data_IF_692630140461
#
_entry.id   IF_692630140461
#
_cell.length_a   1.000
_cell.length_b   1.000
_cell.length_c   1.000
_cell.angle_alpha   90.00
_cell.angle_beta   90.00
_cell.angle_gamma   90.00
#
_symmetry.space_group_name_H-M   'P 1'
#
loop_
_entity.id
_entity.type
_entity.pdbx_description
1 polymer ?
#
# COMPACT_ATOMS: atom_id res chain seq x y z
N UNK A 1 21.29 10.91 31.45
CA UNK A 1 20.19 11.01 32.79
C UNK A 1 19.69 12.32 33.01
N UNK A 2 18.42 12.50 33.49
CA UNK A 2 17.76 13.82 33.87
C UNK A 2 17.37 13.86 35.39
N UNK A 3 17.35 14.99 35.88
CA UNK A 3 17.09 15.15 37.38
C UNK A 3 15.39 14.55 37.16
N UNK A 4 15.18 13.72 38.53
CA UNK A 4 13.12 13.40 39.14
C UNK A 4 12.41 15.21 39.53
N UNK A 5 11.28 14.37 39.48
CA UNK A 5 10.87 15.83 40.51
C UNK A 5 11.07 16.05 41.76
N UNK A 6 11.27 14.87 42.40
CA UNK A 6 11.73 14.94 44.00
C UNK A 6 13.56 15.70 44.12
N UNK A 7 13.64 15.37 43.04
CA UNK A 7 15.38 16.12 43.28
C UNK A 7 15.17 17.45 42.93
N UNK A 8 14.43 18.07 42.07
CA UNK A 8 14.00 19.44 41.81
C UNK A 8 13.34 20.05 43.03
N UNK A 9 12.58 19.46 43.82
CA UNK A 9 11.86 19.62 45.16
C UNK A 9 12.75 19.73 46.37
N UNK A 10 13.54 18.57 46.48
CA UNK A 10 14.82 19.23 47.30
C UNK A 10 15.36 20.00 47.57
N UNK A 11 15.96 20.31 45.67
CA UNK A 11 17.09 21.86 46.01
C UNK A 11 16.40 22.93 46.03
N UNK A 12 14.73 22.85 45.76
CA UNK A 12 14.09 23.91 45.75
C UNK A 12 13.83 24.06 47.77
N UNK A 13 13.64 23.24 48.48
CA UNK A 13 13.54 23.53 49.80
C UNK A 13 15.10 23.79 50.24
N UNK A 14 16.11 23.29 49.98
CA UNK A 14 17.76 23.67 50.13
C UNK A 14 17.71 25.23 49.46
N UNK A 15 17.18 25.37 48.65
CA UNK A 15 16.98 27.00 48.48
C UNK A 15 16.53 27.99 49.43
N UNK A 16 15.13 27.51 49.72
CA UNK A 16 14.05 28.60 51.03
C UNK A 16 15.23 28.23 52.03
N UNK A 17 15.24 27.02 52.78
CA UNK A 17 16.15 27.09 53.49
C UNK A 17 17.70 27.62 53.91
N UNK A 18 18.11 28.19 52.87
CA UNK A 18 19.43 29.46 52.37
C UNK A 18 18.56 30.79 52.61
N UNK A 19 17.47 30.86 52.58
CA UNK A 19 16.87 32.34 52.79
C UNK A 19 16.46 32.59 54.43
N UNK A 20 16.36 31.23 54.94
CA UNK A 20 16.50 31.25 56.69
C UNK A 20 17.22 31.38 57.45
N UNK A 21 18.53 30.98 56.35
CA UNK A 21 19.98 30.95 57.13
C UNK A 21 20.21 32.70 57.17
N UNK A 22 20.17 33.51 55.72
CA UNK A 22 20.45 35.13 55.79
C UNK A 22 19.81 35.47 56.78
N UNK A 23 18.56 35.06 57.02
CA UNK A 23 17.65 35.88 57.84
C UNK A 23 18.35 35.67 59.40
N UNK A 24 19.18 35.23 59.65
CA UNK A 24 20.01 35.23 60.76
C UNK A 24 18.95 34.03 61.93
N UNK A 25 17.83 32.82 61.42
CA UNK A 25 17.46 32.10 62.30
C UNK A 25 18.49 30.78 62.06
N UNK A 26 19.26 30.26 61.40
CA UNK A 26 20.12 29.43 61.33
C UNK A 26 21.32 30.06 61.03
N UNK A 27 22.13 28.71 61.87
CA UNK A 27 23.50 28.87 61.78
C UNK A 27 23.94 28.61 59.90
N UNK A 28 24.83 29.17 59.56
CA UNK A 28 25.46 28.65 58.44
C UNK A 28 25.88 27.37 57.56
N UNK A 29 26.49 26.91 58.52
CA UNK A 29 26.78 25.15 58.52
C UNK A 29 25.79 24.20 58.26
N UNK A 30 24.29 25.12 58.85
CA UNK A 30 23.51 23.90 58.48
C UNK A 30 22.66 23.82 57.41
N UNK A 31 23.27 24.84 56.39
CA UNK A 31 22.47 24.74 54.79
C UNK A 31 24.04 24.23 54.19
N UNK A 32 25.22 24.04 54.53
CA UNK A 32 26.06 23.64 54.38
C UNK A 32 25.91 21.94 54.08
N UNK A 33 25.62 21.67 55.62
CA UNK A 33 25.43 20.01 55.94
C UNK A 33 24.14 18.89 55.13
N UNK A 34 22.83 20.06 54.76
CA UNK A 34 21.69 20.03 53.88
C UNK A 34 22.20 19.91 52.34
N UNK A 35 23.65 20.57 52.04
CA UNK A 35 23.75 20.55 50.79
C UNK A 35 24.68 19.02 50.06
N UNK A 36 25.30 18.93 51.44
CA UNK A 36 26.12 17.64 51.32
C UNK A 36 25.38 16.20 51.33
N UNK A 37 24.15 16.25 52.23
CA UNK A 37 23.60 15.37 51.97
C UNK A 37 22.71 15.05 51.00
N UNK A 38 21.99 16.21 50.28
CA UNK A 38 21.35 15.74 49.36
C UNK A 38 22.35 15.87 48.40
N UNK A 39 23.69 16.25 47.90
CA UNK A 39 24.82 16.16 47.16
C UNK A 39 24.78 14.53 47.01
N UNK A 40 25.45 13.99 48.23
CA UNK A 40 25.87 12.53 48.51
C UNK A 40 24.55 11.45 48.85
N UNK A 41 23.28 11.91 48.55
CA UNK A 41 22.36 10.58 48.33
C UNK A 41 21.85 10.73 46.76
N UNK A 42 22.21 11.91 45.98
CA UNK A 42 22.20 12.17 44.15
C UNK A 42 23.55 11.56 44.09
N UNK A 43 24.16 11.30 44.20
CA UNK A 43 25.68 10.67 43.47
C UNK A 43 25.42 9.37 43.86
N UNK A 44 25.01 9.02 44.94
CA UNK A 44 24.93 7.30 45.26
C UNK A 44 23.60 6.70 44.66
N UNK A 45 22.49 7.45 44.51
CA UNK A 45 21.61 7.62 43.43
C UNK A 45 21.71 7.23 42.11
N UNK A 46 22.73 7.83 41.41
CA UNK A 46 23.19 8.50 40.55
C UNK A 46 24.40 6.68 40.00
N UNK A 47 25.24 6.78 41.07
CA UNK A 47 25.38 5.47 40.80
C UNK A 47 25.24 4.06 40.81
N UNK A 48 24.71 4.21 41.53
CA UNK A 48 23.49 2.94 41.64
C UNK A 48 22.31 2.87 40.50
N UNK A 49 21.89 3.68 40.00
CA UNK A 49 21.33 3.92 38.23
C UNK A 49 22.25 3.46 37.28
N UNK A 50 23.73 3.87 37.42
CA UNK A 50 24.47 3.39 36.39
C UNK A 50 24.19 1.84 36.33
N UNK A 51 24.95 1.33 37.27
CA UNK A 51 25.42 0.27 37.61
C UNK A 51 24.13 -0.87 37.52
N UNK A 52 22.65 -0.24 37.54
CA UNK A 52 21.55 -1.75 37.25
C UNK A 52 21.62 -2.23 35.54
N UNK A 53 21.69 -3.37 35.44
CA UNK A 53 21.30 -3.80 34.62
C UNK A 53 20.13 -3.74 33.29
N UNK A 54 20.83 -3.91 32.20
CA UNK A 54 18.81 -3.56 31.41
C UNK A 54 18.10 -4.65 31.27
N UNK A 55 17.17 -4.52 31.59
CA UNK A 55 16.07 -5.19 31.01
C UNK A 55 16.00 -5.76 29.57
N UNK A 56 16.12 -7.61 29.05
CA UNK A 56 16.15 -7.93 27.71
C UNK A 56 14.52 -7.17 27.49
N UNK A 57 14.46 -7.44 26.40
CA UNK A 57 13.24 -6.69 25.20
C UNK A 57 13.48 -7.60 24.44
N UNK A 58 12.09 -8.20 24.30
CA UNK A 58 11.75 -9.51 22.57
C UNK A 58 10.65 -8.49 22.22
N UNK A 59 10.36 -8.36 21.45
CA UNK A 59 9.46 -7.60 20.50
C UNK A 59 8.97 -8.76 19.46
N UNK A 60 6.95 -9.01 19.60
CA UNK A 60 6.50 -10.00 18.86
C UNK A 60 5.79 -9.35 17.87
N UNK A 61 6.10 -8.80 16.56
CA UNK A 61 5.79 -8.38 15.27
C UNK A 61 6.32 -9.37 14.36
N UNK A 62 5.51 -9.45 12.96
CA UNK A 62 5.25 -10.08 12.05
C UNK A 62 6.44 -8.88 11.28
N UNK A 63 7.51 -9.63 9.81
CA UNK A 63 8.22 -8.67 9.11
C UNK A 63 7.42 -8.60 8.28
N UNK A 64 6.09 -8.70 7.59
CA UNK A 64 5.20 -8.22 6.98
C UNK A 64 3.92 -7.55 7.55
N UNK A 65 3.48 -6.26 7.07
CA UNK A 65 2.48 -5.69 7.27
C UNK A 65 1.69 -5.38 6.19
N UNK A 66 0.70 -5.15 6.61
CA UNK A 66 -0.61 -4.13 5.42
C UNK A 66 -0.72 -3.05 5.31
N UNK A 67 -0.54 -2.07 4.62
CA UNK A 67 -1.40 -0.88 4.60
C UNK A 67 -2.03 -0.40 5.18
N UNK A 68 -2.67 0.17 6.35
CA UNK A 68 -3.36 0.99 6.75
C UNK A 68 -4.40 0.07 8.03
N UNK A 69 -3.70 -1.36 7.76
CA UNK A 69 -4.22 -1.96 8.62
C UNK A 69 -4.03 -1.91 9.64
N UNK A 70 -4.40 -2.12 11.23
CA UNK A 70 -4.11 -1.97 12.82
C UNK A 70 -3.71 -3.23 12.95
N UNK A 71 -2.70 -3.53 13.72
CA UNK A 71 -1.74 -4.56 13.73
C UNK A 71 -1.77 -4.10 15.49
N UNK A 72 -1.58 -5.58 16.27
CA UNK A 72 -1.15 -5.18 17.44
C UNK A 72 0.49 -6.45 17.66
N UNK A 73 0.97 -5.11 18.82
CA UNK A 73 2.52 -5.51 19.00
C UNK A 73 2.62 -5.80 20.01
N UNK A 74 3.08 -7.29 20.46
CA UNK A 74 3.52 -7.96 21.49
C UNK A 74 5.13 -7.05 21.88
N UNK A 75 5.12 -6.63 23.40
CA UNK A 75 6.46 -6.38 23.80
C UNK A 75 6.76 -7.08 25.26
N UNK A 76 7.74 -8.25 25.54
CA UNK A 76 8.50 -9.16 26.18
C UNK A 76 9.03 -7.82 26.89
N UNK A 77 8.99 -8.09 28.19
CA UNK A 77 9.91 -7.08 28.99
C UNK A 77 10.59 -8.30 30.54
N UNK A 78 11.88 -8.50 30.37
CA UNK A 78 12.57 -9.56 31.58
C UNK A 78 13.36 -8.52 32.73
N UNK A 79 13.49 -9.01 33.53
CA UNK A 79 14.83 -8.17 34.22
C UNK A 79 14.83 -8.92 35.48
N UNK A 80 16.18 -8.94 36.30
CA UNK A 80 16.78 -9.61 37.31
C UNK A 80 16.73 -8.51 38.59
N UNK A 81 16.25 -7.52 38.31
CA UNK A 81 16.19 -6.42 39.67
C UNK A 81 15.04 -5.49 39.48
N UNK A 82 14.10 -5.41 40.52
CA UNK A 82 12.51 -4.59 41.02
C UNK A 82 12.56 -3.50 40.32
N UNK A 83 12.20 -3.03 39.32
CA UNK A 83 12.03 -1.70 38.54
C UNK A 83 11.14 -1.14 37.91
N UNK A 84 10.63 -0.29 38.24
CA UNK A 84 9.90 0.46 37.22
C UNK A 84 10.10 1.50 36.30
N UNK A 85 9.55 1.39 34.96
CA UNK A 85 9.73 1.63 33.87
C UNK A 85 8.60 2.24 33.39
N UNK A 86 8.90 3.32 32.32
CA UNK A 86 8.16 3.67 30.68
C UNK A 86 8.40 3.38 30.20
N UNK A 87 7.83 2.44 29.06
CA UNK A 87 8.10 1.99 27.70
C UNK A 87 7.76 2.25 26.85
N UNK A 88 8.64 2.93 25.75
CA UNK A 88 8.05 3.59 24.68
C UNK A 88 8.98 2.91 23.71
N UNK A 89 7.82 2.24 22.33
CA UNK A 89 8.47 1.86 21.01
C UNK A 89 8.82 2.61 20.39
N UNK A 90 10.31 2.84 19.27
CA UNK A 90 10.28 3.51 18.11
C UNK A 90 10.06 3.23 16.72
N UNK A 91 9.05 3.25 17.01
CA UNK A 91 8.20 3.11 15.89
C UNK A 91 8.25 4.32 14.63
N UNK A 92 8.87 3.51 13.75
CA UNK A 92 9.05 4.32 12.11
C UNK A 92 7.84 5.98 12.63
N UNK A 93 8.44 7.16 12.10
CA UNK A 93 7.75 8.27 11.99
C UNK A 93 6.37 8.49 11.24
N UNK A 94 5.47 9.15 11.75
CA UNK A 94 3.98 9.64 11.20
C UNK A 94 2.76 7.39 11.24
N UNK A 95 3.31 7.01 12.13
CA UNK A 95 2.55 5.92 11.85
C UNK A 95 1.74 5.69 13.83
N UNK A 96 0.37 5.77 13.39
CA UNK A 96 -0.74 5.92 14.34
C UNK A 96 -0.31 4.60 15.74
N UNK A 97 0.18 5.33 17.07
CA UNK A 97 0.16 4.58 17.74
C UNK A 97 -1.40 4.73 19.15
N UNK A 98 -1.51 3.68 19.61
CA UNK A 98 -2.55 3.50 20.84
C UNK A 98 -1.72 2.64 21.91
N UNK A 99 -2.09 3.10 22.76
CA UNK A 99 -1.51 2.56 24.62
C UNK A 99 -0.35 2.71 24.38
N UNK A 100 0.76 3.46 23.88
CA UNK A 100 2.35 3.81 24.29
C UNK A 100 1.92 5.72 24.91
N UNK A 101 2.77 5.90 25.97
CA UNK A 101 3.91 5.03 27.05
C UNK A 101 2.88 4.39 27.43
N UNK A 102 3.55 3.15 28.36
CA UNK A 102 3.11 2.29 29.31
C UNK A 102 4.00 2.32 30.49
N UNK A 103 3.43 2.46 31.31
CA UNK A 103 4.08 2.48 32.58
C UNK A 103 4.36 1.09 33.56
N UNK A 104 5.10 0.44 33.74
CA UNK A 104 5.25 -1.03 34.11
C UNK A 104 5.85 -1.21 35.85
N UNK A 105 5.82 -2.08 36.45
CA UNK A 105 6.79 -2.04 37.04
C UNK A 105 7.44 -3.86 37.09
N UNK A 106 8.55 -3.98 36.61
CA UNK A 106 9.06 -5.34 36.43
C UNK A 106 9.46 -6.16 37.74
N UNK A 107 9.11 -6.84 38.02
CA UNK A 107 9.71 -8.13 38.99
C UNK A 107 11.00 -8.94 38.65
N UNK A 108 11.59 -9.18 39.44
CA UNK A 108 12.59 -10.22 38.99
C UNK A 108 12.20 -11.35 38.62
N UNK A 109 12.53 -12.52 37.93
CA UNK A 109 12.44 -13.91 37.30
C UNK A 109 10.87 -13.60 36.43
N UNK A 110 10.25 -12.90 35.92
CA UNK A 110 8.45 -13.02 35.49
C UNK A 110 8.86 -11.92 34.43
N UNK A 111 8.11 -12.66 33.51
CA UNK A 111 8.18 -11.70 32.01
C UNK A 111 7.01 -11.09 32.22
N UNK A 112 7.39 -9.21 31.80
CA UNK A 112 6.06 -8.58 31.67
C UNK A 112 5.42 -8.85 30.18
N UNK A 113 4.53 -9.25 29.99
CA UNK A 113 4.05 -8.62 28.25
C UNK A 113 3.10 -7.29 28.04
N UNK A 114 3.10 -6.68 27.28
CA UNK A 114 2.46 -5.63 26.84
C UNK A 114 2.23 -5.28 25.72
N UNK A 115 1.15 -4.77 25.23
CA UNK A 115 0.48 -5.01 23.47
C UNK A 115 0.19 -3.22 23.73
N UNK A 116 0.49 -3.10 22.67
CA UNK A 116 0.23 -1.77 21.84
C UNK A 116 -0.20 -1.90 20.22
N UNK A 117 -1.29 -0.82 19.61
CA UNK A 117 -1.64 -1.21 18.38
C UNK A 117 -1.07 -0.12 17.42
N UNK A 118 -0.56 -0.68 16.55
CA UNK A 118 -0.09 0.59 15.48
C UNK A 118 -0.81 0.26 14.17
N UNK A 119 -0.84 1.03 12.92
CA UNK A 119 -1.05 1.00 12.21
C UNK A 119 -0.70 1.80 10.73
N UNK A 120 0.25 1.13 10.25
CA UNK A 120 1.08 1.64 9.00
C UNK A 120 0.41 2.54 8.11
N UNK A 121 1.30 3.91 7.88
CA UNK A 121 0.29 4.49 6.73
C UNK A 121 1.37 4.56 5.72
N UNK A 122 2.44 4.58 5.52
CA UNK A 122 2.64 4.14 4.26
C UNK A 122 3.58 2.64 3.79
N UNK A 123 3.65 2.52 2.67
CA UNK A 123 4.47 1.58 1.79
C UNK A 123 5.51 1.30 1.70
N UNK A 124 6.79 0.28 1.80
CA UNK A 124 7.99 0.53 1.87
C UNK A 124 8.82 -0.23 2.76
N UNK A 125 9.61 0.10 3.12
CA UNK A 125 11.13 -0.71 4.35
C UNK A 125 11.23 0.11 5.61
N UNK A 126 10.69 -0.21 6.35
CA UNK A 126 10.85 0.61 7.79
C UNK A 126 11.71 0.23 8.57
N UNK A 127 12.57 0.43 9.53
CA UNK A 127 13.10 0.10 10.47
C UNK A 127 13.05 0.13 12.13
N UNK A 128 11.84 -0.28 13.43
CA UNK A 128 12.16 -0.30 14.15
C UNK A 128 13.34 -0.13 15.10
N UNK A 129 14.10 1.21 15.35
CA UNK A 129 15.16 1.58 16.34
C UNK A 129 15.12 1.31 17.47
N UNK A 130 15.02 0.10 18.01
CA UNK A 130 14.34 -0.55 19.41
C UNK A 130 13.58 -0.33 20.27
N UNK A 131 13.84 -0.44 21.53
CA UNK A 131 12.39 -0.09 22.99
C UNK A 131 13.27 0.94 23.76
N UNK A 132 12.76 2.17 23.86
CA UNK A 132 12.91 3.50 24.58
C UNK A 132 12.70 2.81 25.49
N UNK A 133 13.56 2.47 27.18
CA UNK A 133 12.86 2.70 28.75
C UNK A 133 13.23 3.52 29.49
N UNK A 134 12.28 4.05 29.96
CA UNK A 134 12.82 5.66 30.99
C UNK A 134 12.38 4.74 32.34
N UNK A 135 14.17 4.71 32.86
CA UNK A 135 13.46 3.78 34.21
C UNK A 135 13.86 4.75 35.20
N UNK A 136 13.39 4.83 36.66
CA UNK A 136 13.15 5.47 37.86
C UNK A 136 14.46 4.85 38.59
N UNK A 137 15.48 5.86 38.74
CA UNK A 137 16.46 5.31 39.79
C UNK A 137 15.72 5.07 41.22
N UNK A 138 16.53 4.34 42.28
CA UNK A 138 15.76 3.77 43.65
C UNK A 138 14.88 4.73 44.47
N UNK A 139 15.82 5.81 44.40
CA UNK A 139 15.21 6.70 45.47
C UNK A 139 14.45 7.97 44.56
N UNK A 140 14.38 7.36 43.74
CA UNK A 140 13.25 8.55 42.88
C UNK A 140 14.19 10.15 42.46
N UNK A 141 15.62 9.52 42.75
CA UNK A 141 16.40 11.33 41.99
C UNK A 141 16.78 11.56 40.81
N UNK A 142 16.38 10.44 40.13
CA UNK A 142 17.19 10.41 38.58
C UNK A 142 15.91 9.63 37.73
N UNK A 143 15.93 10.06 36.39
CA UNK A 143 15.62 9.25 35.51
C UNK A 143 16.67 9.10 34.20
N UNK A 144 16.99 7.95 33.76
CA UNK A 144 17.74 7.42 32.83
C UNK A 144 16.41 6.70 31.90
N UNK A 145 16.81 7.04 30.22
CA UNK A 145 16.57 6.75 29.15
C UNK A 145 17.73 5.86 28.73
N UNK A 146 16.72 4.55 28.61
CA UNK A 146 18.04 3.72 27.23
C UNK A 146 16.98 3.33 26.20
N UNK A 147 17.86 3.04 25.16
CA UNK A 147 17.27 2.51 24.20
C UNK A 147 17.71 0.78 23.88
N UNK A 148 17.04 -0.12 23.84
CA UNK A 148 17.06 -1.22 23.89
C UNK A 148 16.68 -2.00 22.85
N UNK A 149 17.64 -2.98 22.20
CA UNK A 149 17.35 -4.28 21.22
C UNK A 149 16.26 -4.45 21.42
N UNK A 150 15.34 -5.23 20.64
CA UNK A 150 15.96 -5.77 19.30
C UNK A 150 15.40 -4.74 17.77
N UNK A 151 16.31 -4.57 17.36
CA UNK A 151 16.05 -3.71 15.64
C UNK A 151 15.23 -4.50 15.11
N UNK A 152 14.41 -4.31 14.25
CA UNK A 152 13.64 -4.78 13.34
C UNK A 152 12.92 -5.00 11.96
N UNK A 153 13.83 -5.11 11.27
CA UNK A 153 13.12 -4.45 9.88
C UNK A 153 11.86 -4.74 9.10
N UNK A 154 10.93 -4.26 9.09
CA UNK A 154 9.56 -4.56 8.46
C UNK A 154 9.04 -4.09 6.83
N UNK A 155 8.26 -4.57 6.56
CA UNK A 155 8.05 -4.61 5.27
C UNK A 155 6.48 -3.95 5.20
N UNK A 156 5.97 -2.88 4.97
CA UNK A 156 4.73 -2.55 4.74
C UNK A 156 4.34 -2.77 2.91
N UNK A 157 3.31 -3.81 2.70
CA UNK A 157 2.76 -3.86 1.63
C UNK A 157 1.44 -3.35 0.98
N UNK A 158 0.97 -3.35 -0.03
CA UNK A 158 -0.34 -2.47 -0.26
C UNK A 158 -1.35 -3.54 0.07
N UNK A 159 -2.33 -2.96 0.17
CA UNK A 159 -3.65 -3.69 0.68
C UNK A 159 -4.79 -4.01 -0.04
N UNK A 160 -4.86 -4.86 -0.96
CA UNK A 160 -5.70 -4.93 -1.81
C UNK A 160 -6.96 -5.89 -1.81
N UNK A 161 -6.75 -6.80 -0.79
CA UNK A 161 -7.35 -7.85 -0.27
C UNK A 161 -9.36 -6.99 -0.14
N UNK A 162 -9.07 -6.04 0.54
CA UNK A 162 -11.18 -5.96 0.24
C UNK A 162 -10.97 -5.18 -0.77
N UNK A 163 -10.60 -4.57 -1.88
CA UNK A 163 -10.46 -4.12 -2.44
C UNK A 163 -11.29 -5.09 -3.81
N UNK A 164 -10.48 -6.79 -3.81
CA UNK A 164 -10.88 -7.14 -4.47
C UNK A 164 -12.53 -8.01 -4.36
N UNK A 165 -12.88 -8.46 -3.43
CA UNK A 165 -14.14 -8.71 -2.75
C UNK A 165 -15.09 -7.94 -3.31
N UNK A 166 -15.18 -6.35 -3.20
CA UNK A 166 -16.10 -4.87 -4.24
C UNK A 166 -15.41 -5.27 -5.53
N UNK A 167 -14.84 -5.60 -5.83
CA UNK A 167 -14.70 -5.63 -7.17
C UNK A 167 -15.07 -6.62 -8.12
N UNK A 168 -15.04 -7.75 -7.36
CA UNK A 168 -15.78 -8.95 -8.25
C UNK A 168 -17.18 -8.79 -7.54
N UNK A 169 -17.91 -8.17 -6.86
CA UNK A 169 -18.92 -7.84 -6.08
C UNK A 169 -19.77 -6.95 -7.66
N UNK A 170 -19.27 -5.70 -7.62
CA UNK A 170 -19.64 -5.19 -8.57
C UNK A 170 -19.49 -5.60 -10.24
N UNK A 171 -18.48 -6.63 -10.53
CA UNK A 171 -18.35 -7.07 -11.96
C UNK A 171 -19.63 -8.08 -11.83
N UNK A 172 -20.06 -8.59 -10.77
CA UNK A 172 -21.11 -9.95 -11.29
C UNK A 172 -22.52 -8.98 -11.05
N UNK A 173 -22.96 -7.95 -10.62
CA UNK A 173 -23.67 -6.67 -10.56
C UNK A 173 -23.92 -6.34 -11.96
N UNK A 174 -22.93 -5.81 -12.33
CA UNK A 174 -23.14 -4.70 -14.07
C UNK A 174 -23.36 -6.26 -15.18
N UNK A 175 -23.05 -7.40 -14.51
CA UNK A 175 -23.15 -8.40 -15.95
C UNK A 175 -24.60 -8.60 -15.17
N UNK A 176 -25.25 -8.87 -14.21
CA UNK A 176 -26.50 -9.26 -14.21
C UNK A 176 -27.37 -8.14 -14.83
N UNK A 177 -27.20 -6.70 -14.34
CA UNK A 177 -27.97 -5.50 -14.92
C UNK A 177 -27.73 -5.55 -16.52
N UNK A 178 -26.76 -6.06 -17.08
CA UNK A 178 -26.66 -5.85 -18.91
C UNK A 178 -28.13 -7.00 -19.18
N UNK A 179 -28.87 -7.51 -18.49
CA UNK A 179 -29.72 -8.50 -18.82
C UNK A 179 -28.83 -9.31 -19.93
N UNK A 180 -27.98 -9.87 -19.91
CA UNK A 180 -27.08 -10.94 -20.52
C UNK A 180 -27.47 -11.91 -20.03
N UNK A 181 -28.49 -12.97 -20.09
CA UNK A 181 -28.04 -14.24 -20.46
C UNK A 181 -27.02 -14.73 -20.50
N UNK A 182 -25.53 -14.53 -19.81
CA UNK A 182 -24.88 -15.11 -20.36
C UNK A 182 -24.88 -16.92 -19.66
N UNK A 183 -25.89 -17.42 -20.72
CA UNK A 183 -25.77 -18.55 -21.06
C UNK A 183 -24.39 -19.08 -21.13
N UNK A 184 -23.54 -19.36 -20.00
CA UNK A 184 -22.46 -19.92 -20.33
C UNK A 184 -22.12 -20.94 -21.64
N UNK A 185 -21.78 -19.95 -22.84
CA UNK A 185 -21.71 -20.64 -23.76
C UNK A 185 -20.38 -21.17 -24.58
N UNK A 186 -20.92 -22.83 -23.57
CA UNK A 186 -20.14 -23.72 -23.81
C UNK A 186 -19.67 -23.98 -25.39
N UNK A 187 -18.42 -23.54 -26.04
CA UNK A 187 -18.32 -23.81 -27.70
C UNK A 187 -18.08 -22.41 -28.06
N UNK A 188 -17.55 -21.53 -27.74
CA UNK A 188 -17.30 -20.22 -28.81
C UNK A 188 -15.46 -20.29 -28.06
N UNK A 189 -15.12 -20.62 -27.55
CA UNK A 189 -13.36 -20.51 -27.44
C UNK A 189 -13.27 -21.26 -28.28
N UNK A 190 -11.61 -20.47 -28.60
CA UNK A 190 -10.73 -20.67 -29.63
C UNK A 190 -9.72 -22.34 -29.94
N UNK A 191 -9.82 -22.62 -28.76
CA UNK A 191 -8.89 -23.87 -27.59
C UNK A 191 -9.86 -25.05 -27.98
N UNK A 192 -9.15 -25.96 -28.64
CA UNK A 192 -9.68 -27.44 -28.98
C UNK A 192 -10.28 -28.31 -27.53
N UNK A 193 -11.01 -28.47 -27.01
CA UNK A 193 -11.25 -29.37 -26.04
C UNK A 193 -11.22 -30.82 -26.18
N UNK A 194 -12.78 -31.33 -26.79
CA UNK A 194 -12.90 -32.74 -27.05
C UNK A 194 -13.69 -32.47 -28.52
N UNK A 195 -13.88 -33.82 -29.26
CA UNK A 195 -14.95 -33.91 -30.03
C UNK A 195 -16.45 -34.84 -29.34
N UNK A 196 -17.32 -34.47 -29.29
CA UNK A 196 -18.64 -35.45 -28.91
C UNK A 196 -19.77 -35.25 -30.10
N UNK A 197 -20.72 -35.57 -29.31
CA UNK A 197 -22.06 -36.04 -30.74
C UNK A 197 -22.68 -34.49 -30.55
N UNK A 198 -22.94 -34.38 -32.10
CA UNK A 198 -23.80 -33.02 -32.10
C UNK A 198 -25.19 -32.91 -31.17
N UNK A 199 -25.41 -31.87 -30.43
CA UNK A 199 -26.56 -32.04 -30.06
C UNK A 199 -27.47 -30.66 -30.34
N UNK A 200 -29.06 -30.63 -31.02
CA UNK A 200 -29.68 -29.40 -31.10
C UNK A 200 -29.24 -28.14 -30.74
N UNK A 201 -29.18 -27.24 -31.22
CA UNK A 201 -28.75 -25.91 -30.44
C UNK A 201 -26.71 -25.50 -30.27
N UNK A 202 -26.50 -26.54 -31.02
CA UNK A 202 -24.62 -26.30 -31.29
C UNK A 202 -24.71 -25.47 -32.59
N UNK A 203 -23.77 -24.76 -32.88
CA UNK A 203 -23.48 -24.43 -33.94
C UNK A 203 -22.44 -25.09 -35.00
N UNK A 204 -23.39 -24.86 -36.22
CA UNK A 204 -22.88 -25.39 -37.68
C UNK A 204 -21.74 -25.62 -37.82
N UNK A 205 -20.65 -24.35 -37.71
CA UNK A 205 -19.60 -23.95 -37.62
C UNK A 205 -18.57 -24.93 -37.10
N UNK A 206 -19.50 -25.43 -36.17
CA UNK A 206 -18.49 -26.16 -35.21
C UNK A 206 -18.17 -28.07 -35.72
N UNK A 207 -19.11 -28.10 -36.34
CA UNK A 207 -19.47 -29.62 -36.97
C UNK A 207 -17.81 -29.93 -37.86
N UNK A 208 -17.35 -31.11 -37.16
CA UNK A 208 -16.31 -31.87 -37.63
C UNK A 208 -16.66 -32.87 -39.01
N UNK A 209 -16.93 -32.36 -40.28
CA UNK A 209 -17.40 -33.01 -41.47
C UNK A 209 -16.48 -34.22 -41.53
N UNK A 210 -15.08 -34.42 -41.25
CA UNK A 210 -14.45 -35.16 -41.49
C UNK A 210 -14.52 -36.42 -39.83
N UNK A 211 -14.62 -36.38 -38.93
CA UNK A 211 -14.93 -37.05 -38.10
C UNK A 211 -16.63 -37.85 -38.23
N UNK A 212 -17.34 -36.65 -38.76
CA UNK A 212 -18.74 -37.04 -39.37
C UNK A 212 -18.98 -38.10 -39.83
N UNK A 213 -18.16 -38.23 -41.09
CA UNK A 213 -18.46 -39.18 -42.31
C UNK A 213 -17.53 -40.25 -41.77
N UNK A 214 -16.55 -40.37 -40.47
CA UNK A 214 -16.12 -41.57 -40.26
C UNK A 214 -16.62 -42.07 -38.84
N UNK A 215 -17.47 -41.38 -38.62
CA UNK A 215 -18.06 -41.93 -37.15
C UNK A 215 -19.36 -42.27 -37.80
N UNK A 216 -19.82 -41.71 -38.76
CA UNK A 216 -21.64 -41.91 -39.05
C UNK A 216 -22.67 -41.22 -38.02
N UNK A 217 -22.40 -40.29 -37.57
CA UNK A 217 -23.10 -39.56 -36.71
C UNK A 217 -22.51 -38.23 -36.41
N UNK A 218 -23.38 -37.24 -36.24
CA UNK A 218 -22.94 -35.79 -36.68
C UNK A 218 -22.02 -35.94 -35.17
N UNK A 219 -20.65 -35.09 -35.60
CA UNK A 219 -19.89 -34.93 -34.43
C UNK A 219 -19.21 -33.26 -34.34
N UNK A 220 -19.33 -32.15 -33.65
CA UNK A 220 -19.50 -30.97 -33.27
C UNK A 220 -17.86 -31.37 -32.46
N UNK A 221 -17.32 -30.14 -32.97
CA UNK A 221 -16.04 -29.83 -31.53
C UNK A 221 -16.37 -28.91 -31.03
N UNK A 222 -16.25 -29.32 -29.59
CA UNK A 222 -16.44 -28.47 -28.27
C UNK A 222 -14.92 -27.61 -28.26
N UNK A 223 -15.13 -26.47 -28.01
CA UNK A 223 -13.77 -25.51 -27.82
C UNK A 223 -14.22 -24.59 -26.41
N UNK A 224 -13.09 -25.18 -25.80
CA UNK A 224 -12.65 -23.98 -24.51
C UNK A 224 -12.41 -22.68 -24.66
N UNK A 225 -13.05 -21.63 -23.65
CA UNK A 225 -11.96 -20.68 -23.48
C UNK A 225 -11.08 -20.67 -23.51
N UNK A 226 -10.41 -19.86 -24.11
CA UNK A 226 -8.42 -19.72 -24.43
C UNK A 226 -7.95 -19.54 -22.54
N UNK A 227 -7.33 -20.58 -22.15
CA UNK A 227 -6.64 -20.20 -21.21
C UNK A 227 -5.09 -20.22 -21.37
N UNK A 228 -4.59 -18.97 -21.23
CA UNK A 228 -3.17 -18.85 -21.25
C UNK A 228 -2.93 -17.26 -21.98
N UNK A 229 -4.41 -16.46 -21.94
CA UNK A 229 -4.01 -15.06 -21.76
C UNK A 229 -2.81 -14.29 -21.01
N UNK A 230 -2.23 -13.56 -21.41
CA UNK A 230 -0.98 -12.49 -20.97
C UNK A 230 -1.54 -11.66 -20.86
N UNK A 231 -1.78 -10.73 -19.30
CA UNK A 231 -2.20 -9.62 -18.67
C UNK A 231 -0.27 -8.41 -18.55
N UNK A 232 -0.07 -7.82 -19.01
CA UNK A 232 0.88 -6.71 -18.71
C UNK A 232 0.27 -5.52 -17.63
N UNK A 233 0.38 -5.08 -16.64
CA UNK A 233 0.14 -4.56 -15.82
C UNK A 233 0.91 -2.94 -15.74
N UNK A 234 1.15 -1.91 -16.80
CA UNK A 234 2.14 -0.50 -16.92
C UNK A 234 1.06 0.63 -16.09
N UNK A 235 2.46 0.24 -14.99
CA UNK A 235 2.50 1.45 -13.89
C UNK A 235 2.70 2.84 -14.12
N UNK A 236 1.77 3.82 -14.09
CA UNK A 236 2.74 5.03 -13.88
C UNK A 236 3.27 5.39 -12.70
N UNK A 237 4.56 5.75 -12.42
CA UNK A 237 4.90 6.14 -11.07
C UNK A 237 6.02 7.44 -11.70
N UNK A 238 5.47 8.19 -12.34
CA UNK A 238 5.88 9.98 -12.69
C UNK A 238 4.79 10.57 -11.71
N UNK A 239 5.32 12.20 -11.95
CA UNK A 239 4.89 13.21 -11.28
C UNK A 239 3.57 12.84 -11.22
N UNK A 240 3.13 12.54 -12.00
CA UNK A 240 1.44 12.51 -12.08
C UNK A 240 0.66 11.69 -11.06
N UNK A 241 1.43 10.72 -10.88
CA UNK A 241 0.82 10.00 -9.46
C UNK A 241 1.24 10.23 -8.45
N UNK A 242 1.92 11.44 -8.42
CA UNK A 242 1.98 12.28 -6.73
C UNK A 242 0.76 12.71 -5.64
N UNK A 243 -0.12 13.01 -6.61
CA UNK A 243 -1.26 13.45 -6.31
C UNK A 243 -1.92 12.60 -4.78
N UNK A 244 -2.65 13.25 -3.96
CA UNK A 244 -3.26 12.02 -3.00
C UNK A 244 -4.52 12.47 -2.55
N UNK A 245 -5.15 11.32 -2.65
CA UNK A 245 -6.63 11.00 -2.20
C UNK A 245 -6.68 10.15 -0.90
N UNK A 246 -7.92 10.11 -0.26
CA UNK A 246 -8.29 9.18 0.81
C UNK A 246 -7.19 8.69 1.59
N UNK A 247 -5.92 10.03 1.93
CA UNK A 247 -4.29 9.34 2.36
C UNK A 247 -3.34 8.46 1.55
N UNK A 248 -4.07 8.03 0.68
CA UNK A 248 -3.56 7.41 -0.34
C UNK A 248 -3.12 7.90 -1.78
N UNK A 249 -1.66 8.23 -2.69
CA UNK A 249 -1.53 8.33 -3.92
C UNK A 249 -1.95 8.17 -4.80
N UNK A 250 -1.87 8.73 -6.00
CA UNK A 250 -2.73 7.85 -7.01
C UNK A 250 -2.13 6.37 -7.58
N UNK A 251 -0.88 6.59 -7.18
CA UNK A 251 -0.22 5.53 -7.24
C UNK A 251 -0.55 4.21 -6.57
N UNK A 252 -0.85 4.57 -5.46
CA UNK A 252 -0.99 3.55 -4.33
C UNK A 252 -2.75 3.02 -4.60
N UNK A 253 -3.58 3.58 -5.62
CA UNK A 253 -4.74 2.98 -5.90
C UNK A 253 -4.39 3.05 -7.17
N UNK A 254 -3.33 3.01 -7.96
CA UNK A 254 -3.53 2.18 -9.13
C UNK A 254 -2.71 0.85 -9.50
N UNK A 255 -1.56 0.66 -7.78
CA UNK A 255 -1.27 -0.37 -8.07
C UNK A 255 -2.09 -1.43 -6.95
N UNK A 256 -3.11 -0.73 -6.07
CA UNK A 256 -3.65 -1.84 -5.37
C UNK A 256 -4.67 -2.28 -6.76
N UNK A 257 -5.50 -1.16 -7.05
CA UNK A 257 -6.21 -2.39 -8.60
C UNK A 257 -5.73 -2.49 -9.53
N UNK A 258 -4.56 -2.82 -9.54
CA UNK A 258 -3.69 -3.77 -10.59
C UNK A 258 -3.50 -4.64 -9.43
N UNK A 259 -3.23 -4.76 -9.02
CA UNK A 259 -2.91 -5.90 -7.85
C UNK A 259 -4.35 -7.16 -8.01
N UNK A 260 -5.42 -6.34 -7.81
CA UNK A 260 -7.27 -6.97 -7.68
C UNK A 260 -6.75 -7.48 -9.39
N UNK A 261 -6.41 -6.77 -10.26
CA UNK A 261 -6.49 -7.44 -11.75
C UNK A 261 -5.31 -9.07 -11.53
N UNK A 262 -4.30 -8.53 -11.27
CA UNK A 262 -3.82 -9.68 -11.43
C UNK A 262 -4.05 -10.79 -10.73
N UNK A 263 -4.61 -10.62 -9.87
CA UNK A 263 -5.02 -11.40 -8.58
C UNK A 263 -5.89 -12.83 -9.34
N UNK A 264 -7.12 -12.03 -10.49
CA UNK A 264 -8.02 -12.48 -10.62
C UNK A 264 -7.79 -13.26 -11.93
N UNK A 265 -6.59 -12.64 -12.97
CA UNK A 265 -6.01 -13.18 -14.21
C UNK A 265 -5.43 -13.88 -13.43
N UNK A 266 -4.89 -14.58 -12.49
CA UNK A 266 -4.27 -15.65 -11.78
C UNK A 266 -5.29 -16.66 -11.85
N UNK A 267 -6.20 -16.49 -10.72
CA UNK A 267 -6.75 -17.20 -10.49
C UNK A 267 -7.94 -17.88 -11.83
N UNK A 268 -7.85 -16.89 -12.97
CA UNK A 268 -8.87 -17.61 -13.80
C UNK A 268 -7.28 -18.58 -15.20
N UNK A 269 -5.90 -18.51 -14.43
CA UNK A 269 -5.20 -19.56 -15.01
C UNK A 269 -4.15 -18.73 -16.00
N UNK A 270 -4.73 -17.41 -16.28
CA UNK A 270 -3.72 -16.37 -16.99
C UNK A 270 -2.53 -16.23 -16.23
N UNK A 271 -1.52 -15.53 -16.99
CA UNK A 271 -0.41 -15.15 -16.99
C UNK A 271 -0.40 -13.43 -16.72
N UNK A 272 0.09 -13.10 -15.62
CA UNK A 272 0.20 -11.52 -14.88
C UNK A 272 1.59 -11.08 -14.53
N UNK A 273 1.58 -10.13 -15.30
CA UNK A 273 3.18 -9.05 -15.18
C UNK A 273 2.88 -7.63 -14.88
N UNK A 274 4.22 -7.17 -14.48
CA UNK A 274 3.84 -5.78 -13.50
C UNK A 274 4.96 -4.95 -14.78
N UNK A 275 4.99 -4.25 -15.17
CA UNK A 275 5.89 -2.38 -15.57
C UNK A 275 5.42 -1.40 -15.06
N UNK A 276 6.41 -1.63 -14.02
CA UNK A 276 6.80 0.65 -13.54
C UNK A 276 7.36 1.12 -14.31
N UNK A 277 6.83 2.02 -14.54
CA UNK A 277 7.90 3.04 -15.13
C UNK A 277 7.09 5.12 -14.66
N UNK A 278 8.26 6.09 -15.15
CA UNK A 278 8.44 7.46 -14.87
C UNK A 278 9.22 7.41 -13.78
N UNK A 279 9.60 6.54 -12.63
CA UNK A 279 10.30 7.01 -11.53
C UNK A 279 11.23 5.42 -12.05
N UNK A 280 11.26 4.84 -10.44
CA UNK A 280 11.86 3.86 -10.75
C UNK A 280 11.22 2.51 -11.72
N UNK A 281 12.44 2.23 -12.64
CA UNK A 281 11.89 0.93 -13.69
C UNK A 281 12.09 -0.43 -13.08
N UNK A 282 11.19 -1.03 -13.15
CA UNK A 282 10.79 -2.37 -12.63
C UNK A 282 9.67 -3.27 -13.08
N UNK A 283 10.20 -4.35 -13.83
CA UNK A 283 9.92 -5.16 -14.56
C UNK A 283 9.82 -6.55 -13.75
N UNK A 284 8.28 -6.92 -13.92
CA UNK A 284 8.26 -8.39 -13.93
C UNK A 284 7.38 -9.24 -15.23
N UNK A 285 8.00 -10.23 -15.50
CA UNK A 285 7.96 -10.78 -16.36
C UNK A 285 6.18 -11.46 -16.00
N UNK A 286 5.13 -11.20 -17.21
CA UNK A 286 3.92 -12.61 -16.98
C UNK A 286 4.17 -13.62 -16.94
N UNK A 287 3.81 -14.37 -15.28
CA UNK A 287 4.09 -15.66 -14.61
C UNK A 287 2.73 -16.11 -14.60
N UNK A 288 2.29 -17.37 -14.77
CA UNK A 288 1.16 -18.30 -14.16
C UNK A 288 1.17 -18.62 -12.79
N UNK A 289 0.09 -18.41 -12.45
CA UNK A 289 0.22 -19.43 -10.90
C UNK A 289 0.05 -18.35 -9.71
N UNK A 290 -0.60 -18.75 -8.57
CA UNK A 290 -0.62 -18.10 -7.44
C UNK A 290 0.36 -17.79 -6.88
N UNK A 291 1.46 -18.26 -6.88
CA UNK A 291 2.74 -17.61 -6.50
C UNK A 291 3.38 -16.45 -6.95
N UNK A 292 2.70 -16.19 -8.00
CA UNK A 292 3.18 -14.70 -9.22
C UNK A 292 2.31 -13.56 -8.09
N UNK A 293 1.33 -13.53 -7.35
CA UNK A 293 0.96 -12.77 -6.53
C UNK A 293 1.91 -12.17 -5.60
N UNK A 294 2.67 -12.95 -4.59
CA UNK A 294 3.59 -12.88 -3.93
C UNK A 294 4.80 -12.14 -4.51
N UNK A 295 5.14 -12.56 -5.78
CA UNK A 295 6.13 -12.02 -6.16
C UNK A 295 5.91 -10.51 -7.15
N UNK A 296 4.84 -10.12 -7.09
CA UNK A 296 4.36 -9.37 -8.00
C UNK A 296 4.19 -8.28 -6.50
N UNK A 297 4.06 -8.46 -5.66
CA UNK A 297 3.92 -8.09 -4.02
C UNK A 297 5.41 -7.41 -3.60
N UNK A 298 6.24 -8.29 -3.80
CA UNK A 298 7.40 -8.13 -3.40
C UNK A 298 8.16 -7.01 -4.20
N UNK A 299 7.84 -7.41 -5.24
CA UNK A 299 8.69 -5.91 -6.44
C UNK A 299 7.70 -5.07 -6.35
N UNK A 300 6.77 -4.60 -5.95
CA UNK A 300 6.17 -3.08 -6.18
C UNK A 300 5.90 -2.49 -4.20
N UNK A 301 6.28 -3.46 -3.72
CA UNK A 301 5.92 -2.53 -2.02
C UNK A 301 6.47 -1.53 -1.82
N UNK A 302 7.93 -1.29 -2.31
CA UNK A 302 9.07 -0.77 -2.34
C UNK A 302 8.80 0.89 -3.15
N UNK A 303 7.82 0.40 -4.33
CA UNK A 303 7.78 1.20 -5.29
C UNK A 303 7.28 2.93 -5.18
N UNK A 304 7.70 3.96 -5.21
CA UNK A 304 7.38 5.00 -4.76
C UNK A 304 7.24 5.88 -6.07
N UNK A 305 5.84 6.79 -6.35
CA UNK A 305 5.42 8.08 -7.45
C UNK A 305 7.00 9.36 -6.94
N UNK A 306 7.71 9.37 -8.47
CA UNK A 306 8.66 10.65 -8.39
C UNK A 306 8.11 11.89 -9.62
N UNK A 307 9.13 13.21 -8.85
CA UNK A 307 8.58 13.78 -9.36
C UNK A 307 9.85 14.09 -11.07
N UNK A 308 9.12 12.81 -11.66
CA UNK A 308 10.00 13.46 -13.10
C UNK A 308 8.61 12.74 -14.34
N UNK A 309 8.92 13.29 -15.06
CA UNK A 309 8.54 12.99 -16.36
C UNK A 309 8.24 11.37 -17.15
N UNK A 310 6.94 10.78 -17.22
CA UNK A 310 7.12 9.71 -17.82
C UNK A 310 7.42 9.92 -19.24
N UNK A 311 8.21 8.90 -19.95
CA UNK A 311 8.87 8.70 -20.66
C UNK A 311 7.92 7.26 -21.50
N UNK A 312 6.69 7.76 -21.87
CA UNK A 312 5.93 6.41 -22.67
C UNK A 312 6.51 5.76 -23.53
N UNK A 313 6.68 6.49 -24.76
CA UNK A 313 7.22 5.58 -25.90
C UNK A 313 8.79 4.97 -25.72
N UNK A 314 9.49 5.57 -24.71
CA UNK A 314 11.01 4.68 -23.77
C UNK A 314 10.62 3.32 -23.42
N UNK A 315 8.57 3.38 -22.48
CA UNK A 315 8.48 2.70 -21.68
C UNK A 315 7.52 1.42 -22.75
N UNK A 316 7.24 1.87 -24.07
CA UNK A 316 6.39 1.05 -24.80
C UNK A 316 7.40 0.45 -25.47
N UNK A 317 8.77 0.91 -26.31
CA UNK A 317 9.34 0.25 -26.42
C UNK A 317 10.01 -1.05 -25.68
N UNK A 318 10.39 -0.41 -24.91
CA UNK A 318 11.22 -1.55 -23.72
C UNK A 318 9.92 -2.79 -23.54
N UNK A 319 8.60 -2.69 -23.27
CA UNK A 319 7.21 -3.33 -23.69
C UNK A 319 7.54 -4.36 -24.74
N UNK A 320 7.72 -3.72 -25.93
CA UNK A 320 8.20 -4.24 -27.45
C UNK A 320 9.06 -5.36 -27.65
N UNK A 321 9.94 -5.37 -26.73
CA UNK A 321 11.30 -5.83 -27.21
C UNK A 321 11.39 -7.00 -26.09
N UNK A 322 10.70 -6.84 -24.53
CA UNK A 322 10.57 -8.00 -23.50
C UNK A 322 9.43 -9.01 -23.74
N UNK A 323 8.06 -8.41 -24.25
CA UNK A 323 6.93 -9.20 -24.07
C UNK A 323 6.59 -9.22 -25.80
N UNK A 324 7.03 -10.76 -25.74
CA UNK A 324 7.47 -10.88 -27.48
C UNK A 324 5.77 -11.83 -27.91
N UNK A 325 5.25 -12.24 -26.72
CA UNK A 325 3.96 -12.98 -26.94
C UNK A 325 2.60 -11.51 -26.85
N UNK A 326 1.52 -11.91 -27.80
CA UNK A 326 0.53 -10.86 -27.74
C UNK A 326 -0.18 -10.66 -25.95
N UNK A 327 -0.59 -9.72 -25.44
CA UNK A 327 -0.61 -9.12 -24.34
C UNK A 327 -1.53 -8.40 -24.08
N UNK A 328 -2.59 -8.34 -23.23
CA UNK A 328 -4.03 -6.99 -22.81
C UNK A 328 -2.76 -6.06 -21.68
N UNK A 329 -2.07 -5.26 -22.72
CA UNK A 329 -1.07 -4.15 -21.70
C UNK A 329 -2.32 -3.45 -21.31
N UNK A 330 -2.40 -3.28 -19.83
CA UNK A 330 -3.12 -1.71 -19.06
C UNK A 330 -2.28 -1.17 -18.44
N UNK A 331 -2.33 0.30 -19.13
CA UNK A 331 -1.92 1.57 -18.56
C UNK A 331 -2.45 1.96 -17.76
N UNK A 332 -2.25 2.44 -16.67
CA UNK A 332 -2.32 3.53 -15.35
C UNK A 332 -1.72 4.53 -15.05
N UNK A 333 -2.64 5.75 -15.33
CA UNK A 333 -2.02 7.07 -14.96
C UNK A 333 -3.07 8.01 -14.82
N UNK A 334 -2.29 8.89 -14.55
CA UNK A 334 -3.74 10.76 -14.60
C UNK A 334 -3.44 10.91 -16.08
N UNK A 335 -3.90 10.77 -17.03
CA UNK A 335 -3.46 10.91 -18.72
C UNK A 335 -3.70 12.77 -18.81
N UNK A 336 -3.29 13.16 -19.30
CA UNK A 336 -3.07 15.33 -19.52
C UNK A 336 -2.88 15.24 -20.76
N UNK A 337 -3.57 16.55 -21.21
CA UNK A 337 -3.11 16.93 -22.62
C UNK A 337 -1.79 17.38 -22.94
N UNK A 338 -0.58 17.08 -22.24
CA UNK A 338 0.58 17.68 -22.31
C UNK A 338 1.68 16.63 -22.53
N UNK A 339 0.94 15.15 -22.20
CA UNK A 339 1.66 14.00 -22.12
C UNK A 339 0.80 13.24 -23.85
N UNK A 340 0.09 13.87 -24.10
CA UNK A 340 -1.08 13.16 -24.99
C UNK A 340 0.24 12.80 -26.50
N UNK A 341 1.15 13.33 -27.39
CA UNK A 341 1.49 13.19 -27.89
C UNK A 341 2.62 12.01 -27.85
N UNK A 342 3.55 12.07 -26.75
CA UNK A 342 4.17 10.88 -26.69
C UNK A 342 3.09 10.02 -26.02
N UNK A 343 2.25 9.51 -25.61
CA UNK A 343 0.98 8.98 -25.25
C UNK A 343 0.76 8.10 -26.40
N UNK A 344 0.35 8.82 -27.41
CA UNK A 344 -0.47 8.24 -28.56
C UNK A 344 0.64 7.20 -29.66
N UNK A 345 2.33 7.72 -29.39
CA UNK A 345 3.26 7.51 -30.26
C UNK A 345 3.29 6.03 -29.23
N UNK A 346 3.95 5.94 -28.26
CA UNK A 346 3.72 4.52 -27.82
C UNK A 346 2.29 4.00 -27.96
N UNK A 347 1.47 3.99 -27.58
CA UNK A 347 0.19 3.33 -28.17
C UNK A 347 -0.02 2.97 -29.51
N UNK A 348 0.67 3.07 -30.32
CA UNK A 348 0.59 3.17 -31.41
C UNK A 348 1.62 1.57 -31.80
N UNK A 349 3.00 1.63 -31.00
CA UNK A 349 3.52 0.99 -30.89
C UNK A 349 3.08 -0.50 -30.69
N UNK A 350 2.52 -0.43 -29.31
CA UNK A 350 2.34 -1.15 -28.49
C UNK A 350 1.30 -1.76 -29.37
N UNK A 351 0.27 -0.72 -30.03
CA UNK A 351 -0.63 -1.63 -31.05
C UNK A 351 -0.63 -2.78 -31.88
N UNK A 352 0.96 -2.68 -31.98
CA UNK A 352 1.04 -3.31 -33.74
C UNK A 352 1.33 -4.62 -33.04
N UNK A 353 1.26 -5.20 -31.66
CA UNK A 353 1.14 -6.95 -31.06
C UNK A 353 0.35 -6.89 -30.23
N UNK A 354 0.26 -5.86 -29.51
CA UNK A 354 -0.66 -6.39 -27.93
C UNK A 354 -1.91 -5.48 -27.80
N UNK A 355 -3.18 -5.80 -27.64
CA UNK A 355 -4.24 -4.87 -26.72
C UNK A 355 -3.95 -3.99 -25.85
N UNK A 356 -4.61 -2.88 -26.59
CA UNK A 356 -4.04 -1.32 -25.14
C UNK A 356 -5.20 -1.26 -24.76
N UNK A 357 -5.34 -0.93 -23.33
CA UNK A 357 -6.28 0.05 -23.06
C UNK A 357 -5.43 0.92 -21.82
N UNK A 358 -5.86 1.90 -22.02
CA UNK A 358 -5.32 3.58 -20.92
C UNK A 358 -6.42 3.74 -20.15
N UNK A 359 -6.30 3.12 -18.63
CA UNK A 359 -6.92 3.84 -17.84
C UNK A 359 -6.38 5.12 -17.23
N UNK A 360 -7.06 6.13 -17.18
CA UNK A 360 -7.01 7.36 -16.50
C UNK A 360 -7.50 7.43 -15.50
N UNK A 361 -6.86 7.90 -14.09
CA UNK A 361 -7.39 8.49 -12.87
C UNK A 361 -7.89 9.88 -12.71
N UNK A 362 -8.65 10.07 -12.43
CA UNK A 362 -9.25 11.50 -12.72
C UNK A 362 -9.62 11.49 -10.20
N UNK A 363 -9.20 13.04 -10.43
CA UNK A 363 -9.53 13.23 -8.83
C UNK A 363 -11.05 13.44 -8.66
N UNK A 364 -11.30 12.89 -7.26
CA UNK A 364 -13.24 13.38 -7.32
C UNK A 364 -13.21 14.96 -7.18
N UNK A 365 -12.42 15.17 -6.48
CA UNK A 365 -12.16 16.95 -5.96
C UNK A 365 -12.75 17.56 -7.37
N UNK A 366 -12.29 17.52 -8.53
CA UNK A 366 -13.08 18.03 -9.82
C UNK A 366 -14.02 18.05 -9.90
N UNK A 367 -14.86 16.51 -9.69
CA UNK A 367 -16.40 16.35 -9.46
C UNK A 367 -16.91 17.46 -8.51
N UNK A 368 -16.52 17.66 -7.28
CA UNK A 368 -17.29 18.16 -6.33
C UNK A 368 -16.85 20.26 -6.80
N UNK A 369 -15.71 20.09 -7.41
CA UNK A 369 -15.58 21.92 -7.74
C UNK A 369 -16.77 22.27 -9.12
N UNK A 370 -16.82 21.15 -9.76
CA UNK A 370 -18.17 21.90 -10.46
C UNK A 370 -19.38 21.41 -9.99
N UNK A 371 -19.84 20.61 -8.92
CA UNK A 371 -20.79 20.47 -8.78
C UNK A 371 -21.54 21.05 -7.47
N UNK A 372 -20.37 22.15 -6.54
CA UNK A 372 -20.47 22.53 -5.93
C UNK A 372 -21.50 24.16 -6.00
N UNK A 373 -21.86 24.52 -4.79
CA UNK A 373 -22.95 25.92 -5.16
C UNK A 373 -21.70 26.87 -5.04
N UNK A 374 -21.83 27.61 -6.09
CA UNK A 374 -20.61 28.68 -6.37
C UNK A 374 -21.37 29.86 -5.40
N UNK A 375 -21.02 30.70 -4.56
CA UNK A 375 -20.90 31.30 -3.30
C UNK A 375 -20.08 32.93 -3.54
N UNK A 376 -19.11 32.22 -3.91
CA UNK A 376 -17.57 33.46 -4.07
C UNK A 376 -17.05 33.07 -5.55
N UNK A 377 -16.27 34.38 -5.24
CA UNK A 377 -15.75 34.85 -6.91
C UNK A 377 -14.26 33.07 -6.84
N UNK A 378 -13.94 33.19 -5.51
CA UNK A 378 -12.90 31.72 -5.58
C UNK A 378 -13.46 30.62 -5.82
N UNK A 379 -14.69 30.37 -5.37
CA UNK A 379 -15.62 29.25 -6.06
C UNK A 379 -15.56 29.21 -7.43
N UNK A 380 -16.33 29.97 -8.20
CA UNK A 380 -16.36 30.41 -9.47
C UNK A 380 -14.83 30.22 -10.28
N UNK A 381 -13.66 30.84 -10.15
CA UNK A 381 -12.78 30.27 -10.52
C UNK A 381 -12.31 29.04 -10.37
N UNK A 382 -12.39 28.24 -9.32
CA UNK A 382 -12.08 26.96 -9.37
C UNK A 382 -13.03 26.45 -9.83
N UNK A 383 -14.04 26.48 -10.08
CA UNK A 383 -15.53 25.20 -10.87
C UNK A 383 -14.91 25.89 -12.54
N UNK A 384 -14.10 27.26 -12.98
CA UNK A 384 -14.14 27.23 -14.41
C UNK A 384 -12.76 26.67 -14.45
N UNK A 385 -12.07 26.56 -13.51
CA UNK A 385 -10.51 26.30 -13.92
C UNK A 385 -10.44 24.58 -14.05
N UNK A 386 -11.72 23.51 -13.06
CA UNK A 386 -12.46 22.70 -13.25
C UNK A 386 -12.57 21.83 -14.35
N UNK A 387 -13.78 22.62 -14.93
CA UNK A 387 -14.39 22.88 -16.28
C UNK A 387 -12.90 22.46 -17.15
N UNK A 388 -12.36 23.76 -17.86
CA UNK A 388 -11.26 23.63 -18.27
C UNK A 388 -10.74 22.75 -18.55
N UNK A 389 -9.58 21.81 -17.20
CA UNK A 389 -9.28 20.81 -17.30
C UNK A 389 -9.76 19.42 -17.74
N UNK A 390 -10.92 19.58 -17.42
CA UNK A 390 -11.53 18.49 -17.43
C UNK A 390 -12.02 18.39 -19.31
N UNK A 391 -12.06 19.32 -19.75
CA UNK A 391 -12.33 19.32 -21.45
C UNK A 391 -11.03 19.62 -22.15
N UNK A 392 -9.98 19.78 -21.76
CA UNK A 392 -8.93 19.38 -22.02
C UNK A 392 -8.33 18.08 -21.81
N UNK A 393 -8.54 17.62 -20.86
CA UNK A 393 -8.66 15.55 -20.52
C UNK A 393 -9.79 14.88 -21.40
N UNK A 394 -11.11 15.23 -21.77
CA UNK A 394 -11.83 14.85 -22.53
C UNK A 394 -11.31 15.11 -24.18
N UNK A 395 -10.69 15.68 -24.50
CA UNK A 395 -9.93 15.80 -26.00
C UNK A 395 -8.40 14.78 -25.94
N UNK A 396 -8.12 14.97 -24.70
CA UNK A 396 -7.03 13.80 -24.76
C UNK A 396 -7.39 12.14 -25.05
N UNK A 397 -8.57 11.64 -24.17
CA UNK A 397 -8.98 10.53 -24.47
C UNK A 397 -9.91 10.31 -26.01
N UNK A 398 -10.43 11.37 -26.59
CA UNK A 398 -10.78 11.32 -27.48
C UNK A 398 -10.05 11.19 -28.78
N UNK A 399 -8.59 11.39 -28.31
CA UNK A 399 -7.72 11.41 -29.07
C UNK A 399 -6.93 10.19 -29.37
N UNK A 400 -7.10 9.37 -28.46
CA UNK A 400 -6.47 8.22 -27.72
C UNK A 400 -7.82 7.14 -28.29
N UNK A 401 -9.23 7.13 -28.10
CA UNK A 401 -10.20 6.85 -28.62
C UNK A 401 -9.97 6.58 -30.17
N UNK A 402 -10.01 7.57 -30.79
CA UNK A 402 -9.45 7.98 -32.39
C UNK A 402 -8.41 6.56 -32.65
N UNK A 403 -7.53 6.19 -31.90
CA UNK A 403 -6.47 5.56 -32.13
C UNK A 403 -7.21 3.95 -31.84
N UNK A 404 -8.33 3.54 -31.87
CA UNK A 404 -9.14 2.41 -30.99
C UNK A 404 -8.82 1.67 -29.98
N UNK A 405 -8.32 2.66 -29.41
CA UNK A 405 -7.36 2.03 -27.62
C UNK A 405 -8.75 2.61 -26.98
N UNK A 406 -8.96 1.46 -25.84
CA UNK A 406 -9.92 1.46 -24.93
C UNK A 406 -9.34 2.19 -23.56
N UNK A 407 -9.94 3.73 -23.44
CA UNK A 407 -10.18 4.17 -22.43
C UNK A 407 -10.99 4.20 -21.53
N UNK A 408 -10.20 4.09 -20.30
CA UNK A 408 -11.37 4.13 -19.01
C UNK A 408 -10.89 5.54 -18.42
N UNK A 409 -11.82 6.34 -17.76
CA UNK A 409 -11.84 7.76 -17.20
C UNK A 409 -12.19 7.86 -16.18
N UNK A 410 -11.58 7.03 -14.89
CA UNK A 410 -12.52 6.68 -13.42
C UNK A 410 -11.74 7.50 -12.67
N UNK A 411 -12.38 7.80 -10.89
CA UNK A 411 -11.77 7.72 -10.15
C UNK A 411 -11.42 7.18 -9.18
N UNK A 412 -10.58 6.89 -8.27
CA UNK A 412 -9.87 6.08 -7.68
C UNK A 412 -10.47 4.91 -6.77
N UNK A 413 -11.53 5.23 -6.38
CA UNK A 413 -12.36 4.29 -5.55
C UNK A 413 -12.73 3.51 -6.72
N UNK A 414 -13.15 3.88 -7.93
CA UNK A 414 -13.80 3.10 -9.10
C UNK A 414 -12.82 1.87 -9.95
N UNK A 415 -11.76 2.78 -9.79
CA UNK A 415 -10.77 1.84 -10.62
C UNK A 415 -10.34 0.25 -10.44
N UNK A 416 -10.35 -0.03 -9.22
CA UNK A 416 -10.58 -1.84 -9.13
C UNK A 416 -11.55 -2.23 -9.79
N UNK A 417 -12.99 -1.89 -10.00
CA UNK A 417 -13.98 -2.73 -10.51
C UNK A 417 -14.08 -2.23 -12.24
N UNK A 418 -13.34 -1.32 -12.52
CA UNK A 418 -13.26 -0.87 -13.79
C UNK A 418 -12.36 -1.14 -14.53
N UNK A 419 -10.83 -1.88 -14.16
CA UNK A 419 -10.18 -2.58 -14.40
C UNK A 419 -10.54 -3.81 -14.84
N UNK A 420 -11.09 -4.62 -13.50
CA UNK A 420 -11.60 -6.02 -13.30
C UNK A 420 -12.80 -6.09 -14.86
N UNK A 421 -13.65 -4.99 -14.69
CA UNK A 421 -14.76 -5.56 -15.87
C UNK A 421 -14.29 -5.10 -17.09
N UNK A 422 -13.13 -4.57 -17.63
CA UNK A 422 -12.43 -4.15 -18.59
C UNK A 422 -11.55 -5.32 -19.19
N UNK A 423 -11.12 -6.02 -18.25
CA UNK A 423 -10.32 -7.29 -18.15
C UNK A 423 -11.31 -8.73 -18.91
N UNK A 424 -12.64 -8.64 -17.73
CA UNK A 424 -13.26 -9.68 -18.17
C UNK A 424 -14.13 -9.52 -19.32
N UNK A 425 -14.38 -8.34 -19.95
CA UNK A 425 -15.28 -8.46 -21.68
C UNK A 425 -13.84 -8.29 -22.44
N UNK A 426 -12.73 -8.30 -22.58
CA UNK A 426 -11.98 -8.31 -23.33
C UNK A 426 -11.98 -10.20 -23.47
N UNK A 427 -11.83 -10.36 -22.14
CA UNK A 427 -11.43 -12.25 -22.04
C UNK A 427 -12.81 -13.12 -22.97
N UNK A 428 -14.08 -11.86 -22.59
CA UNK A 428 -15.52 -12.65 -22.86
C UNK A 428 -15.55 -12.74 -24.51
N UNK A 429 -14.74 -11.60 -25.10
CA UNK A 429 -14.85 -11.03 -26.33
C UNK A 429 -13.91 -12.16 -27.16
N UNK A 430 -12.54 -12.42 -26.32
CA UNK A 430 -12.00 -12.91 -27.63
C UNK A 430 -11.34 -12.30 -28.25
N UNK A 431 -10.44 -11.42 -27.82
CA UNK A 431 -10.03 -9.95 -28.21
C UNK A 431 -8.69 -10.60 -28.09
N UNK A 432 -8.05 -11.33 -27.03
CA UNK A 432 -6.55 -11.53 -26.68
C UNK A 432 -6.04 -13.27 -27.92
#
# INVERSE_FOLDING_TARGET
>A
MRPAPLLLVLLLAWAALGGVVLAGALPRWSWALVATVIGTLALLDLWRQARRPSPQVQRELPEALALGVRREVGLRLQTTEPMRVQVFDLVPGGWPLESLPQRVQLRPGHACALHYTLQPQQRGRFRFEGVQLRIRSPWRLWWQQRTLPPLLDVRVYPNFVPLTRFALFSADQASRLVGAHVKRRRGEGTDFHQMREYRVGDSLRQLDWKATARARKLISREYQDEKNQQLLLMLDSGRRMLASEGGLSHFDHALNASLVVAYLALRQGDAAGLFAVGGERRWVQPQRGMGTVEHLLRASYDLQPQPVATDYLAAATEVSLRQRRRALVMLVSNVRDEDIEDLLAAVRLLQRRHLVCVASLREHELDGALEGEVHTLEDAAQAGAAALYLQQRTKAHEALRSEKVMVLDVTADALPAALVERYLAVKREGLL
#
